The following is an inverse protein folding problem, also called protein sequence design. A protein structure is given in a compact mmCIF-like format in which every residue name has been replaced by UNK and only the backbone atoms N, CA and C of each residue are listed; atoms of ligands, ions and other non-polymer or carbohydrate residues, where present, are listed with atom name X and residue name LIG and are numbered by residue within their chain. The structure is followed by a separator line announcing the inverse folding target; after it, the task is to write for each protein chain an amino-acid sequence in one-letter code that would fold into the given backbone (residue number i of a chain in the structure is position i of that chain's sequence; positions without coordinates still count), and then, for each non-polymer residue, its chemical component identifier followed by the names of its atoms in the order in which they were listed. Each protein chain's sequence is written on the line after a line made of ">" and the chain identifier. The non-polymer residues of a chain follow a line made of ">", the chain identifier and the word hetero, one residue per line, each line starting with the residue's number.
data_IF_307328590100
#
_entry.id   IF_307328590100
#
_cell.length_a   1.000
_cell.length_b   1.000
_cell.length_c   1.000
_cell.angle_alpha   90.00
_cell.angle_beta   90.00
_cell.angle_gamma   90.00
#
_symmetry.space_group_name_H-M   'P 1'
#
loop_
_entity.id
_entity.type
_entity.pdbx_description
1 polymer ?
#
# COMPACT_ATOMS: atom_id res chain seq x y z
N UNK A 1 30.22 10.03 46.07
CA UNK A 1 31.07 9.30 44.88
C UNK A 1 29.73 8.99 44.05
N UNK A 2 29.16 10.18 43.16
CA UNK A 2 28.74 9.70 41.74
C UNK A 2 28.33 8.19 41.56
N UNK A 3 26.98 7.43 41.40
CA UNK A 3 26.07 7.80 40.04
C UNK A 3 26.61 6.35 39.60
N UNK A 4 24.76 5.41 39.33
CA UNK A 4 23.83 5.92 38.58
C UNK A 4 22.99 5.10 38.45
N UNK A 5 21.86 5.67 39.59
CA UNK A 5 20.29 4.82 39.06
C UNK A 5 19.71 4.74 37.76
N UNK A 6 19.02 4.18 37.25
CA UNK A 6 18.33 4.78 36.03
C UNK A 6 19.16 3.90 34.51
N UNK A 7 19.09 2.54 34.14
CA UNK A 7 19.02 2.15 32.99
C UNK A 7 17.48 1.28 32.78
N UNK A 8 16.68 1.93 32.85
CA UNK A 8 15.39 1.12 32.81
C UNK A 8 13.77 2.91 32.50
N UNK A 9 14.33 3.26 31.19
CA UNK A 9 13.48 4.11 30.57
C UNK A 9 14.22 4.23 29.47
N UNK A 10 13.10 3.78 27.97
CA UNK A 10 13.69 4.31 26.79
C UNK A 10 13.86 2.82 25.73
N UNK A 11 12.68 2.28 25.71
CA UNK A 11 11.58 2.95 24.27
C UNK A 11 10.50 1.71 24.52
N UNK A 12 9.14 2.83 25.34
CA UNK A 12 8.73 2.38 24.89
C UNK A 12 7.54 3.70 24.09
N UNK A 13 8.52 3.79 22.85
CA UNK A 13 7.85 4.15 22.18
C UNK A 13 6.63 3.66 21.13
N UNK A 14 5.32 4.30 20.86
CA UNK A 14 4.42 3.32 20.31
C UNK A 14 4.48 3.11 18.46
N UNK A 15 5.47 3.39 18.49
CA UNK A 15 6.10 4.04 16.91
C UNK A 15 6.87 2.51 16.00
N UNK A 16 7.29 1.59 16.43
CA UNK A 16 7.44 0.32 16.06
C UNK A 16 6.46 -0.59 15.70
N UNK A 17 4.99 0.41 15.48
CA UNK A 17 3.85 -0.26 14.79
C UNK A 17 3.68 -0.36 13.45
N UNK A 18 3.04 -1.63 13.09
CA UNK A 18 2.49 -1.43 11.14
C UNK A 18 1.30 -0.79 11.28
N UNK A 19 1.17 0.09 10.28
CA UNK A 19 0.62 0.94 9.79
C UNK A 19 -0.76 0.17 9.44
N UNK A 20 -0.77 -0.59 9.24
CA UNK A 20 -1.84 -1.72 8.33
C UNK A 20 -2.65 -2.73 9.73
N UNK A 21 -1.96 -3.20 10.18
CA UNK A 21 -2.60 -4.19 11.26
C UNK A 21 -1.96 -4.08 12.54
N UNK A 22 -1.44 -3.40 13.22
CA UNK A 22 -1.45 -2.74 14.31
C UNK A 22 0.08 -3.75 14.92
N UNK A 23 0.64 -4.92 14.06
CA UNK A 23 1.49 -5.70 15.09
C UNK A 23 3.27 -5.19 14.34
N UNK A 24 4.35 -5.66 15.33
CA UNK A 24 5.49 -5.12 15.15
C UNK A 24 5.99 -4.75 13.53
N UNK A 25 6.64 -3.27 13.18
CA UNK A 25 7.01 -2.96 12.45
C UNK A 25 8.53 -2.54 12.24
N UNK A 26 9.13 -3.27 10.86
CA UNK A 26 10.66 -2.78 10.43
C UNK A 26 10.76 -2.43 9.38
N UNK A 27 10.07 -2.03 8.11
CA UNK A 27 10.11 -1.33 6.91
C UNK A 27 9.60 0.15 6.86
N UNK A 28 10.33 1.09 6.87
CA UNK A 28 10.04 2.39 6.89
C UNK A 28 8.50 2.62 5.35
N UNK A 29 8.09 3.52 5.66
CA UNK A 29 7.54 3.67 4.26
C UNK A 29 8.34 4.95 3.31
N UNK A 30 8.88 5.91 4.18
CA UNK A 30 10.04 6.64 3.52
C UNK A 30 11.59 6.30 3.50
N UNK A 31 11.74 5.12 3.75
CA UNK A 31 13.29 4.98 4.04
C UNK A 31 13.81 4.53 2.51
N UNK A 32 14.72 3.76 2.16
CA UNK A 32 15.69 3.17 0.48
C UNK A 32 14.44 2.34 0.46
N UNK A 33 14.34 1.53 1.12
CA UNK A 33 13.20 0.55 0.94
C UNK A 33 12.26 0.40 0.36
N UNK A 34 11.58 1.58 1.62
CA UNK A 34 9.79 2.01 0.99
C UNK A 34 9.79 2.78 0.04
N UNK A 35 10.57 3.54 -0.48
CA UNK A 35 10.57 4.51 -1.23
C UNK A 35 10.56 3.41 -3.47
N UNK A 36 11.87 2.51 -3.30
CA UNK A 36 12.09 1.79 -4.04
C UNK A 36 11.00 1.00 -4.81
N UNK A 37 10.05 0.26 -3.27
CA UNK A 37 8.98 -0.19 -3.73
C UNK A 37 7.76 0.35 -3.54
N UNK A 38 7.36 2.05 -3.87
CA UNK A 38 6.23 2.88 -3.71
C UNK A 38 5.46 3.03 -2.82
N UNK A 39 5.84 2.67 -1.36
CA UNK A 39 4.82 2.09 -0.57
C UNK A 39 3.38 3.28 -0.01
N UNK A 40 4.11 4.36 0.05
CA UNK A 40 3.25 5.27 -0.42
C UNK A 40 2.12 5.82 -1.22
N UNK A 41 2.17 5.21 -2.67
CA UNK A 41 1.87 5.40 -3.70
C UNK A 41 0.55 4.19 -3.48
N UNK A 42 1.08 2.78 -3.23
CA UNK A 42 0.41 1.68 -2.86
C UNK A 42 -0.43 1.85 -2.07
N UNK A 43 -0.33 2.12 -0.85
CA UNK A 43 -1.23 2.26 -0.07
C UNK A 43 -1.96 3.00 -0.01
N UNK A 44 -2.01 4.43 -0.34
CA UNK A 44 -3.32 5.57 -0.65
C UNK A 44 -3.99 5.21 -1.93
N UNK A 45 -3.49 4.14 -2.71
CA UNK A 45 -4.13 3.54 -3.91
C UNK A 45 -4.73 2.39 -3.33
N UNK A 46 -4.71 1.52 -2.46
CA UNK A 46 -5.46 0.54 -2.73
C UNK A 46 -5.94 0.15 -1.15
N UNK A 47 -5.88 0.52 -0.11
CA UNK A 47 -5.99 1.01 1.39
C UNK A 47 -7.36 2.04 1.38
N UNK A 48 -8.12 1.64 2.02
CA UNK A 48 -9.05 2.77 2.92
C UNK A 48 -8.25 3.39 4.09
N UNK A 49 -7.09 4.10 3.90
CA UNK A 49 -5.78 4.67 4.82
C UNK A 49 -5.33 5.74 3.87
N UNK A 50 -4.89 6.79 4.19
CA UNK A 50 -4.07 7.59 3.86
C UNK A 50 -2.78 7.51 4.44
N UNK A 51 -1.31 7.84 4.13
CA UNK A 51 -0.41 8.00 4.92
C UNK A 51 0.63 8.99 3.80
N UNK A 52 1.43 10.23 4.58
CA UNK A 52 1.53 11.50 3.82
C UNK A 52 3.23 11.42 5.24
N UNK A 53 4.26 12.11 4.84
CA UNK A 53 4.99 12.30 5.21
C UNK A 53 4.81 13.42 6.51
N UNK A 54 4.05 14.21 6.38
CA UNK A 54 3.47 14.98 7.76
C UNK A 54 2.50 13.93 8.74
N UNK A 55 2.30 12.73 8.54
CA UNK A 55 1.63 11.74 9.56
C UNK A 55 1.87 11.74 11.25
N UNK A 56 0.78 11.44 11.51
CA UNK A 56 0.72 11.70 13.46
C UNK A 56 0.62 10.10 13.70
N UNK A 57 0.47 9.32 12.90
CA UNK A 57 0.46 7.75 12.72
C UNK A 57 1.56 7.44 12.49
N UNK A 58 1.64 5.64 13.20
CA UNK A 58 3.14 5.39 12.46
C UNK A 58 3.20 5.15 10.90
N UNK A 59 4.55 5.79 10.65
CA UNK A 59 5.25 5.64 9.37
C UNK A 59 6.25 4.54 8.66
N UNK A 60 5.55 3.16 9.48
CA UNK A 60 6.33 1.81 8.71
C UNK A 60 4.83 0.52 9.26
N UNK A 61 6.05 -0.32 8.37
CA UNK A 61 5.00 -1.38 7.85
C UNK A 61 5.80 -2.96 8.35
N UNK A 62 5.38 -3.76 8.65
CA UNK A 62 5.65 -5.32 8.72
C UNK A 62 5.89 -6.20 7.12
N UNK A 63 6.50 -6.77 6.87
CA UNK A 63 6.98 -7.67 5.78
C UNK A 63 5.37 -8.14 5.49
N UNK A 64 4.99 -9.26 6.00
CA UNK A 64 3.63 -9.05 5.46
C UNK A 64 2.36 -8.20 5.40
N UNK A 65 2.56 -7.06 5.69
CA UNK A 65 1.69 -6.38 5.01
C UNK A 65 1.85 -5.85 3.52
N UNK A 66 3.78 -5.75 3.64
CA UNK A 66 4.00 -4.90 2.40
C UNK A 66 3.65 -6.35 1.59
N UNK A 67 3.80 -7.46 1.72
CA UNK A 67 4.08 -8.47 1.06
C UNK A 67 2.28 -8.74 0.08
N UNK A 68 1.47 -8.21 1.03
CA UNK A 68 0.14 -7.94 1.04
C UNK A 68 -0.41 -7.46 -0.32
N UNK A 69 0.57 -5.96 0.21
CA UNK A 69 -0.19 -4.51 -0.96
C UNK A 69 0.88 -5.10 -2.26
N UNK A 70 2.18 -5.29 -2.11
CA UNK A 70 2.06 -6.00 -3.55
C UNK A 70 1.70 -6.82 -4.67
N UNK A 71 1.27 -7.85 -3.83
CA UNK A 71 -0.04 -8.79 -4.27
C UNK A 71 -1.12 -8.29 -4.83
N UNK A 72 -1.68 -7.13 -4.36
CA UNK A 72 -2.77 -6.37 -4.15
C UNK A 72 -2.59 -5.52 -5.61
N UNK A 73 -1.31 -4.81 -5.81
CA UNK A 73 -0.79 -4.10 -6.86
C UNK A 73 -0.72 -4.83 -8.38
N UNK A 74 -0.12 -6.57 -8.21
CA UNK A 74 0.24 -7.06 -9.14
C UNK A 74 -1.16 -7.77 -9.95
N UNK A 75 -2.18 -8.19 -8.67
CA UNK A 75 -3.64 -8.74 -8.83
C UNK A 75 -4.45 -7.62 -9.36
N UNK A 76 -4.64 -6.04 -9.50
CA UNK A 76 -5.49 -5.27 -9.65
C UNK A 76 -4.07 -4.61 -11.62
N UNK A 77 -3.14 -4.99 -11.42
CA UNK A 77 -2.95 -4.48 -12.60
C UNK A 77 -3.37 -5.23 -13.94
N UNK A 78 -2.71 -6.60 -13.63
CA UNK A 78 -2.84 -7.33 -14.16
C UNK A 78 -4.62 -7.55 -14.45
N UNK A 79 -5.43 -7.79 -13.56
CA UNK A 79 -6.81 -7.38 -14.17
C UNK A 79 -7.21 -6.63 -15.09
N UNK A 80 -6.44 -5.11 -14.78
CA UNK A 80 -6.25 -4.11 -15.93
C UNK A 80 -6.35 -4.61 -17.28
N UNK A 81 -4.50 -4.67 -17.30
CA UNK A 81 -4.35 -5.28 -18.63
C UNK A 81 -5.21 -6.42 -19.25
N UNK A 82 -5.17 -7.53 -18.59
CA UNK A 82 -6.11 -8.57 -19.05
C UNK A 82 -7.33 -8.27 -19.74
N UNK A 83 -8.57 -7.46 -18.88
CA UNK A 83 -9.47 -6.59 -19.16
C UNK A 83 -9.62 -5.82 -20.63
N UNK A 84 -8.36 -4.92 -21.04
CA UNK A 84 -7.97 -4.85 -22.38
C UNK A 84 -7.82 -5.33 -23.00
N UNK A 85 -6.72 -6.34 -23.25
CA UNK A 85 -6.50 -7.58 -24.29
C UNK A 85 -7.91 -8.17 -24.23
N UNK A 86 -8.47 -8.60 -23.62
CA UNK A 86 -10.06 -9.22 -23.78
C UNK A 86 -11.04 -8.56 -24.13
N UNK A 87 -11.08 -7.30 -24.21
CA UNK A 87 -11.84 -6.19 -25.02
C UNK A 87 -11.41 -6.19 -26.56
N UNK A 88 -10.23 -5.79 -26.74
CA UNK A 88 -9.26 -6.35 -27.89
C UNK A 88 -9.95 -7.27 -28.36
N UNK A 89 -9.47 -8.32 -28.23
CA UNK A 89 -9.99 -9.64 -29.03
C UNK A 89 -11.21 -9.67 -29.32
N UNK A 90 -12.11 -9.12 -27.98
CA UNK A 90 -13.75 -8.91 -29.03
C UNK A 90 -13.99 -8.07 -29.84
N UNK A 91 -13.13 -6.99 -29.87
CA UNK A 91 -13.57 -6.03 -30.99
C UNK A 91 -13.04 -6.25 -32.31
N UNK A 92 -12.11 -6.89 -32.52
CA UNK A 92 -11.58 -7.41 -33.78
C UNK A 92 -12.84 -8.86 -34.11
N UNK A 93 -12.90 -9.57 -33.32
CA UNK A 93 -13.72 -10.90 -33.42
C UNK A 93 -15.52 -10.57 -33.90
N UNK A 94 -15.60 -9.11 -33.45
CA UNK A 94 -16.96 -9.09 -34.00
C UNK A 94 -16.95 -7.21 -34.32
N UNK A 95 -17.44 -6.41 -34.88
CA UNK A 95 -17.70 -5.67 -35.30
C UNK A 95 -18.66 -4.86 -34.06
N UNK A 96 -18.68 -5.08 -32.55
CA UNK A 96 -19.41 -5.20 -31.49
C UNK A 96 -18.68 -4.25 -30.94
N UNK A 97 -19.16 -2.43 -30.55
CA UNK A 97 -18.88 -1.73 -29.71
C UNK A 97 -19.20 -2.16 -28.39
N UNK A 98 -17.95 -1.95 -27.68
CA UNK A 98 -18.36 -2.73 -26.33
C UNK A 98 -18.85 -1.51 -25.24
N UNK A 99 -19.98 -1.05 -24.80
CA UNK A 99 -20.72 0.18 -24.05
C UNK A 99 -19.40 -0.07 -22.64
N UNK A 100 -19.30 1.36 -22.67
CA UNK A 100 -17.99 2.29 -21.97
C UNK A 100 -18.44 1.84 -20.40
N UNK A 101 -17.51 0.08 -20.02
CA UNK A 101 -17.34 0.17 -18.56
C UNK A 101 -16.68 1.04 -18.43
N UNK A 102 -16.58 1.56 -17.45
CA UNK A 102 -16.62 3.39 -16.82
C UNK A 102 -15.31 2.48 -15.98
N UNK A 103 -14.25 3.12 -15.82
CA UNK A 103 -12.72 3.86 -15.46
C UNK A 103 -13.02 3.99 -13.76
N UNK A 104 -13.55 2.73 -13.41
CA UNK A 104 -13.80 2.82 -11.72
C UNK A 104 -12.90 3.11 -11.51
N UNK A 105 -11.47 2.23 -11.25
CA UNK A 105 -10.49 2.51 -10.68
C UNK A 105 -9.53 3.34 -11.18
N UNK A 106 -9.37 4.30 -11.55
CA UNK A 106 -9.20 5.55 -11.63
C UNK A 106 -10.43 6.90 -10.80
N UNK A 107 -11.26 6.54 -10.28
CA UNK A 107 -11.97 7.36 -9.26
C UNK A 107 -12.53 6.76 -8.19
N UNK A 108 -12.09 6.67 -7.23
CA UNK A 108 -12.43 6.27 -5.46
C UNK A 108 -12.92 5.41 -5.47
N UNK A 109 -12.33 4.16 -4.84
CA UNK A 109 -12.52 3.48 -3.44
C UNK A 109 -13.86 4.30 -3.18
N UNK A 110 -14.86 3.88 -2.57
CA UNK A 110 -16.00 3.90 -1.49
C UNK A 110 -16.40 2.79 -1.53
N UNK A 111 -16.14 2.20 -0.30
CA UNK A 111 -16.87 1.37 0.90
C UNK A 111 -16.84 -0.60 0.73
#
# INVERSE_FOLDING_TARGET
>A
MSSSSDKEKNNFFPWNMCRTCGGEAEISIYDNEGVERQLEEKINTYLPITVSLDDYLPLSLCQKCVDRIESCHEIVTSCIETEAQLKEVIKLENNFQPDEVNLIFSSNVYY
#
